data_IF_416707235610
#
_entry.id   IF_416707235610
#
_cell.length_a   1.000
_cell.length_b   1.000
_cell.length_c   1.000
_cell.angle_alpha   90.00
_cell.angle_beta   90.00
_cell.angle_gamma   90.00
#
_symmetry.space_group_name_H-M   'P 1'
#
loop_
_entity.id
_entity.type
_entity.pdbx_description
1 polymer ?
#
# COMPACT_ATOMS: atom_id res chain seq x y z
N UNK A 1 56.73 -2.34 11.74
CA UNK A 1 55.95 -3.22 13.30
C UNK A 1 55.13 -2.08 13.71
N UNK A 2 54.07 -2.84 14.53
CA UNK A 2 53.07 -3.64 14.18
C UNK A 2 51.71 -3.50 14.33
N UNK A 3 51.54 -4.15 13.18
CA UNK A 3 49.38 -4.36 13.17
C UNK A 3 48.68 -4.34 14.83
N UNK A 4 47.95 -3.93 15.18
CA UNK A 4 46.99 -4.75 15.95
C UNK A 4 45.50 -4.36 16.14
N UNK A 5 44.80 -5.67 15.84
CA UNK A 5 43.64 -6.28 15.77
C UNK A 5 42.73 -5.41 17.40
N UNK A 6 41.52 -5.15 16.72
CA UNK A 6 40.40 -5.24 18.42
C UNK A 6 39.27 -6.24 18.33
N UNK A 7 39.48 -7.53 18.60
CA UNK A 7 38.29 -8.43 18.62
C UNK A 7 37.54 -7.87 19.82
N UNK A 8 36.24 -8.65 20.20
CA UNK A 8 35.80 -8.37 21.14
C UNK A 8 34.18 -9.77 20.98
N UNK A 9 34.44 -10.63 21.99
CA UNK A 9 34.44 -11.74 22.29
C UNK A 9 33.01 -11.99 22.68
N UNK A 10 32.16 -12.90 23.09
CA UNK A 10 31.29 -13.44 23.43
C UNK A 10 30.01 -13.65 22.92
N UNK A 11 28.74 -14.79 22.92
CA UNK A 11 28.82 -15.49 23.56
C UNK A 11 28.62 -16.88 23.28
N UNK A 12 28.76 -18.49 23.44
CA UNK A 12 28.21 -19.61 23.12
C UNK A 12 27.12 -19.58 23.79
N UNK A 13 26.59 -20.34 23.41
CA UNK A 13 25.54 -21.25 24.39
C UNK A 13 24.93 -22.48 23.45
N UNK A 14 25.57 -23.83 23.91
CA UNK A 14 25.37 -25.07 23.57
C UNK A 14 23.97 -25.55 24.25
N UNK A 15 23.29 -26.55 22.73
CA UNK A 15 22.45 -27.42 23.16
C UNK A 15 22.88 -29.05 22.88
N UNK A 16 22.76 -29.77 24.26
CA UNK A 16 23.20 -31.34 24.24
C UNK A 16 21.56 -31.90 23.31
N UNK A 17 22.37 -32.49 22.53
CA UNK A 17 21.04 -34.03 21.77
C UNK A 17 21.33 -35.46 22.61
N UNK A 18 20.01 -36.11 23.09
CA UNK A 18 19.57 -37.19 23.73
C UNK A 18 18.70 -37.82 22.71
N UNK A 19 19.21 -38.96 21.68
CA UNK A 19 18.25 -39.96 21.78
C UNK A 19 16.55 -39.64 21.97
N UNK A 20 15.44 -39.87 21.31
CA UNK A 20 14.95 -41.48 20.45
C UNK A 20 13.65 -41.42 21.19
N UNK A 21 12.02 -41.22 20.60
CA UNK A 21 11.51 -42.52 20.22
C UNK A 21 10.09 -42.24 19.47
N UNK A 22 9.79 -43.12 18.45
CA UNK A 22 8.64 -42.81 17.63
C UNK A 22 7.27 -42.52 18.15
N UNK A 23 6.73 -41.41 17.44
CA UNK A 23 5.42 -41.67 17.24
C UNK A 23 4.90 -40.37 15.91
N UNK A 24 4.34 -41.07 14.93
CA UNK A 24 3.97 -39.94 14.02
C UNK A 24 3.22 -39.82 14.07
N UNK A 25 2.77 -38.40 14.39
CA UNK A 25 1.77 -37.50 14.09
C UNK A 25 1.73 -35.99 13.38
N UNK A 26 0.92 -36.16 12.18
CA UNK A 26 1.42 -34.91 11.23
C UNK A 26 0.68 -33.91 11.71
N UNK A 27 1.86 -33.47 12.73
CA UNK A 27 1.40 -31.81 12.99
C UNK A 27 1.73 -31.08 11.81
N UNK A 28 0.64 -29.96 11.47
CA UNK A 28 1.33 -28.82 10.55
C UNK A 28 2.50 -27.86 11.41
N UNK A 29 2.70 -27.63 10.55
CA UNK A 29 4.24 -26.82 10.92
C UNK A 29 3.56 -25.63 11.23
N UNK A 30 4.28 -25.43 12.80
CA UNK A 30 4.29 -23.98 13.10
C UNK A 30 5.24 -22.85 12.60
N UNK A 31 4.80 -22.21 11.11
CA UNK A 31 5.32 -21.53 10.60
C UNK A 31 6.22 -20.59 11.31
N UNK A 32 6.97 -20.34 11.34
CA UNK A 32 7.80 -19.20 12.16
C UNK A 32 6.90 -17.75 11.96
N UNK A 33 6.52 -17.41 13.19
CA UNK A 33 5.83 -16.07 12.81
C UNK A 33 7.13 -15.02 13.57
N UNK A 34 7.47 -14.74 12.22
CA UNK A 34 8.79 -13.38 12.35
C UNK A 34 7.26 -12.60 12.40
N UNK A 35 7.69 -11.82 13.20
CA UNK A 35 6.66 -10.34 13.33
C UNK A 35 6.88 -10.01 11.04
N UNK A 36 5.84 -9.90 10.78
CA UNK A 36 5.56 -9.06 9.45
C UNK A 36 5.94 -7.68 10.03
N UNK A 37 7.26 -7.29 9.43
CA UNK A 37 7.12 -6.04 8.90
C UNK A 37 6.67 -5.30 8.45
N UNK A 38 5.44 -5.26 8.47
CA UNK A 38 4.74 -4.72 6.92
C UNK A 38 5.30 -3.06 6.81
N UNK A 39 6.57 -3.13 6.16
CA UNK A 39 7.00 -2.42 5.27
C UNK A 39 5.83 -2.03 4.14
N UNK A 40 4.89 -1.18 4.62
CA UNK A 40 3.24 -0.52 3.67
C UNK A 40 4.51 0.26 2.38
N UNK A 41 5.95 -0.07 2.09
CA UNK A 41 6.46 0.58 1.12
C UNK A 41 5.01 1.01 0.29
N UNK A 42 4.27 2.10 -0.18
CA UNK A 42 3.95 1.79 -0.82
C UNK A 42 3.68 1.48 -1.94
N UNK A 43 3.07 0.60 -2.82
CA UNK A 43 3.90 -0.06 -3.95
C UNK A 43 3.48 0.50 -5.62
N UNK A 44 4.44 0.44 -6.10
CA UNK A 44 5.34 1.41 -7.13
C UNK A 44 4.76 1.07 -8.15
N UNK A 45 3.51 0.74 -8.36
CA UNK A 45 3.18 0.06 -9.87
C UNK A 45 4.24 0.72 -10.83
N UNK A 46 4.54 -0.18 -11.84
CA UNK A 46 5.46 -0.36 -12.86
C UNK A 46 5.15 0.60 -13.68
N UNK A 47 5.56 1.94 -13.91
CA UNK A 47 5.87 2.58 -14.88
C UNK A 47 5.95 1.83 -16.22
N UNK A 48 5.08 1.77 -16.96
CA UNK A 48 5.38 1.07 -18.83
C UNK A 48 5.47 2.25 -19.67
N UNK A 49 6.05 1.82 -20.71
CA UNK A 49 6.24 2.89 -21.62
C UNK A 49 4.48 3.68 -21.85
N UNK A 50 3.29 3.63 -21.30
CA UNK A 50 2.28 4.39 -20.81
C UNK A 50 2.59 5.30 -20.03
N UNK A 51 1.54 6.51 -20.53
CA UNK A 51 1.80 7.69 -19.54
C UNK A 51 0.44 7.62 -18.56
N UNK A 52 0.97 6.40 -17.85
CA UNK A 52 0.15 6.44 -16.79
C UNK A 52 0.79 5.83 -15.25
N UNK A 53 0.36 6.40 -14.30
CA UNK A 53 1.14 6.45 -12.87
C UNK A 53 0.26 6.02 -12.03
N UNK A 54 0.11 4.83 -11.14
CA UNK A 54 -0.76 4.24 -10.08
C UNK A 54 -0.17 3.77 -8.50
N UNK A 55 -0.38 4.37 -7.45
CA UNK A 55 0.20 4.46 -6.11
C UNK A 55 -1.28 3.92 -5.65
N UNK A 56 -0.86 2.78 -4.79
CA UNK A 56 -2.01 2.25 -3.64
C UNK A 56 -2.02 2.96 -2.57
N UNK A 57 -2.42 3.43 -1.66
CA UNK A 57 -2.82 3.56 -0.07
C UNK A 57 -3.72 3.33 0.50
N UNK A 58 -3.10 3.23 1.52
CA UNK A 58 -4.35 2.77 2.79
C UNK A 58 -5.03 3.37 3.68
N UNK A 59 -6.38 3.32 3.33
CA UNK A 59 -7.63 4.37 3.46
C UNK A 59 -7.92 4.09 4.98
N UNK A 60 -7.13 2.65 5.65
CA UNK A 60 -8.26 2.47 6.49
C UNK A 60 -9.22 1.85 6.65
N UNK A 61 -9.73 0.84 7.77
CA UNK A 61 -10.79 0.24 7.64
C UNK A 61 -10.71 -1.03 7.11
N UNK A 62 -9.15 -1.55 7.05
CA UNK A 62 -9.13 -2.91 6.14
C UNK A 62 -8.90 -2.51 4.64
N UNK A 63 -9.26 -1.45 4.17
CA UNK A 63 -9.52 -0.95 2.88
C UNK A 63 -8.02 -0.46 1.97
N UNK A 64 -7.98 0.03 1.21
CA UNK A 64 -6.80 0.49 0.23
C UNK A 64 -7.59 1.34 -1.06
N UNK A 65 -6.70 2.76 -1.27
CA UNK A 65 -7.18 3.32 -2.49
C UNK A 65 -6.58 2.99 -3.46
N UNK A 66 -6.32 2.43 -4.62
CA UNK A 66 -5.56 2.84 -5.77
C UNK A 66 -5.81 3.62 -6.88
N UNK A 67 -5.44 5.21 -6.50
CA UNK A 67 -4.57 6.44 -7.12
C UNK A 67 -4.06 5.88 -8.77
N UNK A 68 -4.75 6.01 -9.63
CA UNK A 68 -4.16 6.25 -10.69
C UNK A 68 -4.50 7.75 -11.56
N UNK A 69 -3.37 8.02 -12.04
CA UNK A 69 -3.11 8.76 -12.93
C UNK A 69 -2.72 8.81 -14.19
N UNK A 70 -3.46 9.12 -15.48
CA UNK A 70 -3.47 9.07 -16.36
C UNK A 70 -3.23 10.46 -17.41
N UNK A 71 -2.89 10.42 -18.91
CA UNK A 71 -3.21 11.65 -19.79
C UNK A 71 -4.74 12.43 -19.66
N UNK A 72 -5.54 10.95 -19.51
CA UNK A 72 -7.19 11.45 -19.26
C UNK A 72 -7.61 12.08 -18.17
N UNK A 73 -6.34 11.66 -17.19
CA UNK A 73 -7.54 12.39 -15.84
C UNK A 73 -6.48 11.04 -14.45
N UNK A 74 -7.30 11.73 -13.24
CA UNK A 74 -7.14 11.40 -12.01
C UNK A 74 -8.20 10.03 -11.95
N UNK A 75 -8.07 9.18 -11.94
CA UNK A 75 -9.01 7.73 -11.33
C UNK A 75 -8.83 6.99 -9.77
N UNK A 76 -9.55 7.04 -9.00
CA UNK A 76 -9.56 6.22 -7.84
C UNK A 76 -10.58 4.88 -8.05
N UNK A 77 -9.72 3.67 -7.48
CA UNK A 77 -10.75 2.49 -7.17
C UNK A 77 -10.58 1.73 -5.77
N UNK A 78 -11.04 1.47 -5.25
CA UNK A 78 -10.80 0.92 -4.13
C UNK A 78 -10.86 -1.02 -3.81
N UNK A 79 -10.11 -1.52 -3.18
CA UNK A 79 -9.92 -2.60 -2.49
C UNK A 79 -9.72 -3.04 -1.52
N UNK A 80 -10.19 -4.12 -0.94
CA UNK A 80 -9.72 -4.51 0.63
C UNK A 80 -8.53 -4.86 1.18
N UNK A 81 -8.05 -5.05 2.00
CA UNK A 81 -6.67 -5.59 2.82
C UNK A 81 -6.30 -7.06 1.98
N UNK A 82 -7.03 -7.74 1.54
CA UNK A 82 -6.73 -8.50 0.43
C UNK A 82 -6.33 -8.68 -0.94
N UNK A 83 -6.64 -7.36 -1.14
CA UNK A 83 -6.91 -6.81 -2.44
C UNK A 83 -7.73 -7.18 -3.79
N UNK A 84 -8.80 -7.64 -3.17
CA UNK A 84 -10.05 -7.60 -3.84
C UNK A 84 -10.49 -6.09 -3.79
N UNK A 85 -11.31 -5.67 -5.07
CA UNK A 85 -12.03 -4.72 -5.68
C UNK A 85 -13.59 -4.24 -4.84
N UNK A 86 -13.86 -3.25 -3.87
CA UNK A 86 -14.96 -3.21 -3.33
C UNK A 86 -15.93 -1.86 -3.95
N UNK A 87 -16.63 -3.08 -4.93
CA UNK A 87 -17.57 -2.54 -6.12
C UNK A 87 -18.42 -1.54 -5.50
N UNK A 88 -19.03 -1.84 -4.03
CA UNK A 88 -19.98 -1.03 -3.16
C UNK A 88 -19.75 0.23 -3.23
N UNK A 89 -18.45 0.42 -3.21
CA UNK A 89 -17.65 1.95 -2.90
C UNK A 89 -17.59 2.70 -4.68
N UNK A 90 -17.87 2.21 -5.21
CA UNK A 90 -17.30 2.30 -6.75
C UNK A 90 -16.12 2.95 -7.27
N UNK A 91 -15.97 3.86 -8.36
CA UNK A 91 -14.74 4.81 -8.68
C UNK A 91 -15.23 5.94 -8.70
N UNK A 92 -13.99 6.95 -8.20
CA UNK A 92 -13.76 8.23 -8.70
C UNK A 92 -13.08 8.44 -9.99
N UNK A 93 -13.68 9.62 -10.40
CA UNK A 93 -13.02 10.27 -11.79
C UNK A 93 -13.23 11.51 -11.62
N UNK A 94 -12.86 12.20 -13.06
CA UNK A 94 -13.67 13.76 -13.23
C UNK A 94 -14.98 13.55 -12.78
N UNK A 95 -16.10 12.77 -13.77
CA UNK A 95 -17.19 12.59 -13.41
C UNK A 95 -17.89 12.87 -12.34
N UNK A 96 -16.85 11.68 -11.53
CA UNK A 96 -18.06 11.11 -9.89
C UNK A 96 -16.55 11.51 -9.30
N UNK A 97 -15.98 12.87 -8.63
CA UNK A 97 -15.00 12.86 -7.72
C UNK A 97 -15.45 12.95 -6.49
N UNK A 98 -16.54 12.18 -6.26
CA UNK A 98 -16.60 12.14 -4.76
C UNK A 98 -17.41 10.92 -4.47
N UNK A 99 -17.19 10.05 -3.53
CA UNK A 99 -18.34 9.09 -3.40
C UNK A 99 -19.45 9.34 -2.73
N UNK A 100 -20.67 8.47 -2.98
CA UNK A 100 -22.08 8.70 -2.55
C UNK A 100 -22.21 8.73 -0.88
N UNK A 101 -22.97 9.57 -0.61
CA UNK A 101 -23.08 9.35 1.11
C UNK A 101 -22.97 7.69 1.55
N UNK A 102 -23.74 7.28 0.62
CA UNK A 102 -24.14 5.66 1.14
C UNK A 102 -22.94 4.56 0.96
N UNK A 103 -22.03 5.19 0.34
CA UNK A 103 -20.48 4.21 0.03
C UNK A 103 -19.95 3.99 1.95
N UNK A 104 -20.79 4.99 3.01
CA UNK A 104 -19.92 4.40 4.69
C UNK A 104 -18.84 4.82 4.76
N UNK A 105 -18.07 5.58 3.99
CA UNK A 105 -17.11 6.15 3.99
C UNK A 105 -16.82 7.33 3.06
N UNK A 106 -16.09 8.84 3.35
CA UNK A 106 -15.69 9.58 2.64
C UNK A 106 -14.93 9.41 1.66
N UNK A 107 -14.77 10.31 0.29
CA UNK A 107 -14.00 10.07 -0.91
C UNK A 107 -13.85 11.12 -1.55
N UNK A 108 -13.35 11.67 -1.84
CA UNK A 108 -13.37 12.89 -2.94
C UNK A 108 -11.90 13.03 -3.53
N UNK A 109 -11.91 13.32 -4.58
CA UNK A 109 -10.53 13.96 -5.23
C UNK A 109 -10.43 15.01 -5.68
N UNK A 110 -9.44 15.55 -4.76
CA UNK A 110 -9.74 17.54 -5.06
C UNK A 110 -8.72 18.09 -5.91
N UNK A 111 -9.14 19.03 -7.14
CA UNK A 111 -8.77 19.50 -8.16
C UNK A 111 -8.28 18.58 -8.90
N UNK A 112 -9.36 18.01 -9.72
CA UNK A 112 -10.05 16.51 -10.55
C UNK A 112 -9.06 16.50 -12.01
N UNK A 113 -9.45 18.37 -12.51
CA UNK A 113 -8.79 18.76 -13.58
C UNK A 113 -7.49 19.81 -13.51
N UNK A 114 -6.73 19.24 -12.18
CA UNK A 114 -5.28 19.87 -11.83
C UNK A 114 -4.37 19.00 -12.23
N UNK A 115 -3.17 19.54 -12.42
CA UNK A 115 -2.02 18.97 -12.15
C UNK A 115 -1.43 18.38 -11.28
N UNK A 116 -2.02 18.82 -10.45
CA UNK A 116 -1.44 18.08 -8.75
C UNK A 116 -3.47 17.24 -8.05
N UNK A 117 -3.70 16.12 -8.66
CA UNK A 117 -5.14 15.83 -8.26
C UNK A 117 -4.60 15.45 -6.73
N UNK A 118 -5.28 15.16 -5.66
CA UNK A 118 -5.38 14.97 -4.31
C UNK A 118 -6.75 14.19 -3.62
N UNK A 119 -6.45 12.95 -3.31
CA UNK A 119 -6.99 12.28 -2.88
C UNK A 119 -7.68 12.54 -1.21
N UNK A 120 -8.87 12.70 -0.67
CA UNK A 120 -9.20 13.35 0.36
C UNK A 120 -9.73 12.20 0.72
N UNK A 121 -9.32 10.94 2.02
CA UNK A 121 -9.98 10.19 2.60
C UNK A 121 -10.92 10.07 3.96
N UNK A 122 -11.85 9.76 4.50
CA UNK A 122 -12.34 9.86 5.82
C UNK A 122 -12.95 8.40 6.09
N UNK A 123 -12.55 8.04 7.00
CA UNK A 123 -13.66 6.55 7.28
C UNK A 123 -14.27 6.64 8.73
N UNK A 124 -15.40 6.07 8.98
CA UNK A 124 -15.84 6.56 10.01
C UNK A 124 -15.58 5.54 11.11
N UNK A 125 -14.85 5.87 12.31
CA UNK A 125 -14.22 5.59 13.21
C UNK A 125 -12.69 5.56 13.26
N UNK A 126 -11.93 6.55 12.29
CA UNK A 126 -10.97 6.79 11.41
C UNK A 126 -10.01 8.08 12.49
N UNK A 127 -8.88 8.03 11.91
CA UNK A 127 -8.18 9.63 12.05
C UNK A 127 -8.89 10.88 10.87
N UNK A 128 -8.71 11.94 11.25
CA UNK A 128 -9.05 13.08 10.82
C UNK A 128 -9.15 12.83 9.49
N UNK A 129 -9.16 13.61 8.21
CA UNK A 129 -8.89 13.53 6.79
C UNK A 129 -7.85 13.04 6.22
N UNK A 130 -7.28 12.07 5.93
CA UNK A 130 -6.08 12.03 5.38
C UNK A 130 -6.61 12.42 3.80
N UNK A 131 -5.16 13.09 3.31
CA UNK A 131 -5.03 13.66 2.12
C UNK A 131 -3.94 12.95 1.36
N UNK A 132 -3.80 12.85 0.56
CA UNK A 132 -2.77 11.57 -0.39
C UNK A 132 -2.99 12.03 -1.72
N UNK A 133 -1.78 12.51 -1.79
CA UNK A 133 -1.19 13.30 -3.32
C UNK A 133 -1.50 12.07 -4.10
N UNK A 134 -2.04 12.30 -5.63
CA UNK A 134 -1.86 11.37 -6.82
C UNK A 134 0.05 11.43 -7.10
N UNK A 135 0.03 10.03 -8.23
CA UNK A 135 0.97 9.98 -8.55
C UNK A 135 1.89 10.64 -9.58
N UNK A 136 3.12 11.60 -9.13
CA UNK A 136 3.31 12.01 -10.72
C UNK A 136 3.57 11.28 -11.74
N UNK A 137 3.03 11.91 -13.38
CA UNK A 137 3.04 11.39 -14.48
C UNK A 137 4.56 11.42 -14.61
N UNK A 138 5.24 10.39 -15.49
CA UNK A 138 6.14 9.91 -15.85
C UNK A 138 6.95 11.53 -16.28
N UNK A 139 7.96 11.47 -17.00
CA UNK A 139 8.85 12.77 -17.61
C UNK A 139 8.29 12.82 -19.47
N UNK A 140 7.50 14.06 -19.77
CA UNK A 140 7.17 13.92 -21.33
C UNK A 140 5.51 13.48 -21.09
N UNK A 141 4.98 13.50 -20.05
CA UNK A 141 3.71 13.20 -20.16
C UNK A 141 2.44 14.45 -19.23
N UNK A 142 1.96 14.68 -19.71
CA UNK A 142 0.77 15.76 -19.51
C UNK A 142 -0.64 15.04 -18.79
N UNK A 143 -1.62 15.77 -18.04
CA UNK A 143 -2.90 15.24 -18.27
C UNK A 143 -3.21 16.35 -19.44
N UNK A 144 -4.32 15.88 -20.04
CA UNK A 144 -5.09 16.31 -21.41
C UNK A 144 -6.52 17.20 -20.45
N UNK A 145 -6.80 18.21 -20.78
CA UNK A 145 -7.38 18.67 -19.94
C UNK A 145 -7.57 19.63 -18.52
N UNK A 146 -6.20 19.84 -17.64
CA UNK A 146 -6.31 21.17 -17.07
C UNK A 146 -6.68 22.44 -17.95
N UNK A 147 -7.41 22.96 -17.10
CA UNK A 147 -7.78 24.41 -17.29
C UNK A 147 -7.47 25.70 -16.13
#
# INVERSE_FOLDING_TARGET
MPTYARAALGAAIAAAALTGALLASTAATPEDRAPATFSTAPGRAPASKACTASLEADIGAGASALMTLSTSGPTVSFKDGPGHPIPSLGKLDRKHPRLPASAGIHAEILKPYGTAPQLRTKVEGGAPYDVQDFPKLPKGCRVTGTR
#
